data_IF_997790159312
#
_entry.id   IF_997790159312
#
_cell.length_a   1.000
_cell.length_b   1.000
_cell.length_c   1.000
_cell.angle_alpha   90.00
_cell.angle_beta   90.00
_cell.angle_gamma   90.00
#
_symmetry.space_group_name_H-M   'P 1'
#
loop_
_entity.id
_entity.type
_entity.pdbx_description
1 polymer ?
#
# COMPACT_ATOMS: atom_id res chain seq x y z
N UNK A 1 42.01 -20.04 -4.44
CA UNK A 1 41.08 -21.69 -4.11
C UNK A 1 41.09 -22.31 -5.10
N UNK A 2 40.90 -23.88 -4.65
CA UNK A 2 41.08 -24.59 -6.28
C UNK A 2 39.62 -24.87 -6.70
N UNK A 3 38.88 -24.73 -8.02
CA UNK A 3 38.27 -25.13 -8.44
C UNK A 3 37.07 -26.50 -7.80
N UNK A 4 37.71 -27.36 -7.10
CA UNK A 4 37.45 -28.56 -6.35
C UNK A 4 36.64 -28.00 -5.02
N UNK A 5 37.22 -27.20 -4.08
CA UNK A 5 37.04 -26.29 -3.44
C UNK A 5 35.75 -25.54 -3.30
N UNK A 6 36.05 -24.07 -4.24
CA UNK A 6 34.57 -24.08 -4.75
C UNK A 6 32.81 -24.95 -5.22
N UNK A 7 33.40 -26.16 -5.52
CA UNK A 7 32.40 -27.20 -6.04
C UNK A 7 32.04 -28.03 -5.00
N UNK A 8 33.23 -27.80 -3.62
CA UNK A 8 32.33 -28.69 -2.39
C UNK A 8 32.17 -27.45 -1.20
N UNK A 9 32.44 -26.09 -1.78
CA UNK A 9 31.43 -24.86 -0.96
C UNK A 9 30.32 -25.06 -1.52
N UNK A 10 30.20 -25.05 -2.26
CA UNK A 10 28.84 -25.37 -3.44
C UNK A 10 28.27 -26.00 -3.08
N UNK A 11 28.67 -27.49 -2.91
CA UNK A 11 27.41 -28.81 -2.00
C UNK A 11 27.10 -28.38 -0.60
N UNK A 12 27.93 -27.62 -0.01
CA UNK A 12 27.43 -27.72 1.68
C UNK A 12 26.59 -26.56 1.45
N UNK A 13 26.51 -25.51 0.14
CA UNK A 13 25.24 -25.19 0.72
C UNK A 13 23.80 -24.52 -0.18
N UNK A 14 23.71 -26.02 -1.05
CA UNK A 14 22.57 -26.52 -1.97
C UNK A 14 22.97 -25.74 -3.25
N UNK A 15 22.52 -26.32 -4.06
CA UNK A 15 22.50 -26.12 -5.64
C UNK A 15 21.98 -25.13 -6.61
N UNK A 16 20.62 -25.06 -5.50
CA UNK A 16 19.46 -24.12 -6.23
C UNK A 16 19.55 -23.03 -4.74
N UNK A 17 19.28 -23.62 -3.87
CA UNK A 17 18.87 -22.60 -2.14
C UNK A 17 19.85 -21.40 -2.12
N UNK A 18 21.24 -21.31 -2.66
CA UNK A 18 22.16 -20.69 -2.38
C UNK A 18 22.40 -19.48 -3.09
N UNK A 19 22.28 -19.99 -4.81
CA UNK A 19 22.23 -19.17 -5.87
C UNK A 19 20.49 -18.29 -5.78
N UNK A 20 19.47 -18.81 -5.80
CA UNK A 20 18.16 -18.51 -5.43
C UNK A 20 18.16 -17.15 -4.20
N UNK A 21 18.49 -17.76 -3.56
CA UNK A 21 18.75 -16.43 -2.17
C UNK A 21 19.48 -15.15 -2.39
N UNK A 22 21.11 -15.55 -3.21
CA UNK A 22 21.57 -14.61 -3.68
C UNK A 22 20.97 -14.05 -4.48
N UNK A 23 20.13 -14.12 -5.43
CA UNK A 23 19.74 -13.88 -6.46
C UNK A 23 18.61 -12.69 -5.65
N UNK A 24 17.37 -13.73 -4.81
CA UNK A 24 16.09 -12.74 -4.42
C UNK A 24 17.10 -11.68 -3.42
N UNK A 25 18.04 -11.87 -2.71
CA UNK A 25 18.54 -10.90 -1.79
C UNK A 25 19.03 -9.39 -2.86
N UNK A 26 19.65 -9.55 -4.07
CA UNK A 26 19.69 -9.03 -5.16
C UNK A 26 18.46 -7.76 -5.89
N UNK A 27 17.59 -8.61 -5.77
CA UNK A 27 16.44 -8.20 -6.04
C UNK A 27 15.70 -7.27 -5.36
N UNK A 28 15.39 -7.98 -4.02
CA UNK A 28 15.24 -6.99 -2.73
C UNK A 28 15.49 -5.83 -2.34
N UNK A 29 16.91 -5.47 -2.48
CA UNK A 29 17.66 -4.55 -2.18
C UNK A 29 18.02 -3.86 -3.31
N UNK A 30 17.33 -3.85 -3.81
CA UNK A 30 17.50 -2.99 -5.32
C UNK A 30 16.89 -1.50 -5.21
N UNK A 31 17.55 -0.39 -6.00
CA UNK A 31 16.91 0.74 -5.25
C UNK A 31 15.03 0.73 -5.68
N UNK A 32 14.04 1.30 -4.85
CA UNK A 32 12.94 0.94 -4.90
C UNK A 32 12.42 2.14 -6.01
N UNK A 33 11.60 1.66 -6.81
CA UNK A 33 10.92 2.69 -7.71
C UNK A 33 9.38 3.19 -7.47
N UNK A 34 9.07 2.93 -5.84
CA UNK A 34 7.84 3.67 -5.51
C UNK A 34 8.02 5.03 -5.08
N UNK A 35 6.70 5.49 -5.24
CA UNK A 35 6.62 7.07 -4.60
C UNK A 35 7.48 6.92 -3.41
N UNK A 36 8.03 8.31 -3.28
CA UNK A 36 8.42 8.22 -2.25
C UNK A 36 8.30 9.84 -1.66
N UNK A 37 8.41 10.13 -0.59
CA UNK A 37 8.01 11.69 0.52
C UNK A 37 6.33 11.76 0.43
N UNK A 38 5.52 10.58 0.34
CA UNK A 38 3.69 10.38 0.67
C UNK A 38 3.27 9.66 1.41
N UNK A 39 2.40 9.84 1.95
CA UNK A 39 1.69 9.30 2.68
C UNK A 39 1.45 7.90 2.49
N UNK A 40 1.70 6.40 2.86
CA UNK A 40 1.41 5.51 2.50
C UNK A 40 0.14 5.34 3.03
N UNK A 41 -1.45 4.75 2.88
CA UNK A 41 -1.93 4.25 3.49
C UNK A 41 -1.97 3.12 4.79
N UNK A 42 -1.20 2.55 3.92
CA UNK A 42 -0.45 0.96 5.21
C UNK A 42 0.57 1.21 5.84
N UNK A 43 0.64 2.61 6.00
CA UNK A 43 1.34 3.13 7.38
C UNK A 43 0.79 3.91 8.24
N UNK A 44 -0.65 4.32 7.96
CA UNK A 44 -1.82 4.57 8.75
C UNK A 44 -0.94 4.51 10.46
N UNK A 45 -1.39 5.14 10.89
CA UNK A 45 -1.26 4.51 12.69
C UNK A 45 0.38 4.36 13.35
N UNK A 46 0.91 4.01 12.65
CA UNK A 46 2.55 3.43 12.62
C UNK A 46 3.13 4.98 12.83
N UNK A 47 4.53 4.33 13.42
CA UNK A 47 5.57 5.19 14.20
C UNK A 47 5.51 6.39 13.07
N UNK A 48 5.43 7.57 13.34
CA UNK A 48 5.64 8.94 12.71
C UNK A 48 7.08 9.18 12.27
N UNK A 49 8.26 9.13 13.03
CA UNK A 49 9.47 8.84 13.22
C UNK A 49 9.74 8.08 11.97
N UNK A 50 9.59 6.01 12.36
CA UNK A 50 9.42 5.78 11.38
C UNK A 50 9.24 6.04 9.61
N UNK A 51 7.95 6.67 9.62
CA UNK A 51 7.45 7.24 8.41
C UNK A 51 8.39 8.32 7.94
N UNK A 52 8.63 8.97 8.82
CA UNK A 52 9.71 10.24 8.39
C UNK A 52 10.66 9.75 8.31
N UNK A 53 11.80 8.36 8.29
CA UNK A 53 12.90 7.68 7.71
C UNK A 53 12.62 7.39 6.22
N UNK A 54 11.51 6.34 5.84
CA UNK A 54 10.98 6.17 4.41
C UNK A 54 10.77 7.02 4.18
N UNK A 55 10.30 8.24 4.18
CA UNK A 55 9.66 9.09 3.07
C UNK A 55 11.02 10.05 2.66
N UNK A 56 12.17 9.82 3.93
CA UNK A 56 13.24 10.63 3.33
C UNK A 56 14.58 9.85 2.67
N UNK A 57 13.83 8.52 2.42
CA UNK A 57 15.21 7.85 2.10
C UNK A 57 16.31 7.58 2.87
N UNK A 58 15.71 7.69 4.24
CA UNK A 58 17.14 7.07 5.25
C UNK A 58 17.49 5.36 4.87
N UNK A 59 18.27 5.77 5.17
CA UNK A 59 19.04 4.17 4.96
C UNK A 59 18.28 3.05 5.94
N UNK A 60 17.58 2.19 5.76
CA UNK A 60 17.44 1.20 6.79
C UNK A 60 18.35 0.71 7.17
N UNK A 61 18.43 -0.21 8.81
CA UNK A 61 19.10 -1.11 9.19
C UNK A 61 19.44 -2.35 8.56
N UNK A 62 18.74 -3.07 7.51
CA UNK A 62 19.91 -3.89 6.96
C UNK A 62 18.52 -4.46 5.59
N UNK A 63 18.64 -4.88 4.59
CA UNK A 63 18.51 -5.50 3.79
C UNK A 63 17.01 -6.65 4.01
N UNK A 64 16.20 -6.80 3.35
CA UNK A 64 15.19 -7.57 3.09
C UNK A 64 16.03 -8.81 2.65
N UNK A 65 16.08 -9.92 3.54
CA UNK A 65 16.44 -11.45 3.35
C UNK A 65 15.49 -12.03 2.82
N UNK A 66 16.02 -12.99 2.17
CA UNK A 66 15.46 -13.82 0.59
C UNK A 66 14.42 -14.65 0.98
N UNK A 67 14.13 -14.90 2.59
CA UNK A 67 13.22 -15.81 3.12
C UNK A 67 11.82 -14.86 2.94
N UNK A 68 12.29 -13.53 3.79
CA UNK A 68 11.13 -12.65 3.74
C UNK A 68 10.82 -12.12 2.82
N UNK A 69 11.45 -11.88 1.37
CA UNK A 69 11.16 -11.90 0.28
C UNK A 69 10.15 -12.59 -0.39
N UNK A 70 10.73 -14.30 -0.50
CA UNK A 70 9.28 -15.13 -1.13
C UNK A 70 8.14 -15.00 0.26
N UNK A 71 7.82 -14.59 1.51
CA UNK A 71 6.68 -14.43 2.07
C UNK A 71 5.85 -13.40 1.43
N UNK A 72 6.77 -12.20 1.03
CA UNK A 72 6.13 -10.92 0.18
C UNK A 72 5.55 -11.44 -1.12
N UNK A 73 6.70 -12.29 -1.88
CA UNK A 73 6.01 -12.74 -2.85
C UNK A 73 4.87 -13.56 -2.68
N UNK A 74 4.91 -14.19 -2.19
CA UNK A 74 3.73 -15.29 -1.53
C UNK A 74 1.82 -14.27 -1.51
N UNK A 75 2.29 -13.24 -0.79
CA UNK A 75 1.53 -12.20 -0.42
C UNK A 75 1.00 -11.46 -1.80
N UNK A 76 2.19 -11.27 -2.72
CA UNK A 76 1.53 -10.91 -4.12
C UNK A 76 0.98 -12.14 -4.94
N UNK A 77 0.64 -12.89 -4.86
CA UNK A 77 0.33 -13.80 -5.97
C UNK A 77 -0.90 -14.54 -5.06
N UNK A 78 -1.21 -14.32 -3.97
CA UNK A 78 -2.28 -14.44 -3.38
C UNK A 78 -3.83 -13.24 -3.67
N UNK A 79 -2.83 -11.88 -3.75
CA UNK A 79 -3.92 -11.20 -4.20
C UNK A 79 -3.81 -11.17 -5.88
N UNK A 80 -2.65 -11.78 -6.90
CA UNK A 80 -3.39 -11.93 -7.88
C UNK A 80 -4.32 -13.04 -8.29
N UNK A 81 -4.11 -13.76 -8.03
CA UNK A 81 -5.29 -15.04 -7.79
C UNK A 81 -6.48 -14.57 -7.54
N UNK A 82 -6.98 -14.39 -6.13
CA UNK A 82 -7.48 -14.03 -5.64
C UNK A 82 -8.83 -12.61 -6.44
N UNK A 83 -7.96 -11.65 -7.07
CA UNK A 83 -8.27 -10.60 -7.88
C UNK A 83 -9.12 -11.04 -9.28
N UNK A 84 -8.18 -12.49 -9.79
CA UNK A 84 -8.51 -12.94 -10.79
C UNK A 84 -9.89 -13.91 -10.97
N UNK A 85 -10.07 -14.39 -9.27
CA UNK A 85 -11.22 -15.20 -9.40
C UNK A 85 -12.57 -14.15 -9.01
N UNK A 86 -12.46 -12.68 -9.01
CA UNK A 86 -13.41 -11.62 -8.54
C UNK A 86 -13.81 -11.03 -9.80
N UNK A 87 -12.86 -10.55 -10.90
CA UNK A 87 -12.91 -10.82 -12.01
C UNK A 87 -13.60 -11.66 -12.85
N UNK A 88 -13.10 -12.63 -12.54
CA UNK A 88 -14.00 -13.77 -13.31
C UNK A 88 -15.63 -14.15 -12.84
N UNK A 89 -16.32 -13.56 -11.59
CA UNK A 89 -17.35 -13.70 -11.19
C UNK A 89 -17.68 -12.03 -11.54
N UNK A 90 -17.24 -11.23 -12.09
CA UNK A 90 -17.84 -9.74 -12.92
C UNK A 90 -18.30 -9.34 -11.41
N UNK A 91 -17.28 -9.51 -10.13
CA UNK A 91 -17.33 -8.94 -8.70
C UNK A 91 -16.48 -7.69 -8.45
N UNK A 92 -15.64 -7.80 -9.05
CA UNK A 92 -14.67 -6.28 -9.13
C UNK A 92 -14.50 -5.53 -10.62
N UNK A 93 -15.08 -4.26 -10.38
CA UNK A 93 -14.63 -3.24 -11.30
C UNK A 93 -13.75 -3.33 -11.66
N UNK A 94 -12.32 -2.92 -10.78
CA UNK A 94 -11.53 -2.42 -11.00
C UNK A 94 -10.59 -3.10 -9.98
N UNK A 95 -9.07 -3.81 -10.55
CA UNK A 95 -7.85 -4.21 -9.06
C UNK A 95 -6.92 -3.23 -9.04
N UNK A 96 -6.40 -3.11 -8.16
CA UNK A 96 -4.93 -2.14 -7.91
C UNK A 96 -5.35 -0.59 -8.30
N UNK A 97 -6.66 -0.23 -7.16
CA UNK A 97 -7.11 1.20 -7.66
C UNK A 97 -6.09 2.19 -6.66
N UNK A 98 -6.09 3.13 -8.02
CA UNK A 98 -5.47 4.20 -7.22
C UNK A 98 -5.76 5.27 -6.61
N UNK A 99 -5.41 5.73 -5.27
CA UNK A 99 -6.23 6.58 -4.16
C UNK A 99 -5.36 7.77 -3.92
N UNK A 100 -5.48 9.20 -4.31
CA UNK A 100 -4.50 10.02 -4.48
C UNK A 100 -5.47 10.81 -3.30
N UNK A 101 -5.09 12.20 -2.24
CA UNK A 101 -5.43 12.91 -1.64
C UNK A 101 -4.09 14.12 -1.85
N UNK A 102 -3.90 15.16 -2.35
CA UNK A 102 -3.32 15.84 -2.19
C UNK A 102 -2.97 16.50 -1.23
N UNK A 103 -4.14 17.04 -0.33
CA UNK A 103 -3.97 18.15 0.79
C UNK A 103 -3.66 17.18 1.83
N UNK A 104 -3.40 15.97 1.66
CA UNK A 104 -2.58 14.94 3.25
C UNK A 104 -1.70 14.42 2.46
N UNK A 105 -0.84 14.77 1.15
CA UNK A 105 0.01 13.97 0.54
C UNK A 105 0.00 12.55 0.45
N UNK A 106 -1.31 11.59 0.25
CA UNK A 106 -1.44 10.95 0.58
C UNK A 106 -1.47 10.05 -0.49
N UNK A 107 -0.96 9.12 -0.87
CA UNK A 107 -0.68 8.00 -2.43
C UNK A 107 -0.80 6.63 -2.28
N UNK A 108 -1.72 5.50 -2.69
CA UNK A 108 -1.47 4.34 -2.55
C UNK A 108 -2.57 3.71 -3.12
N UNK A 109 -2.50 2.30 -3.49
CA UNK A 109 -3.43 1.63 -4.36
C UNK A 109 -4.09 0.77 -3.16
N UNK A 110 -5.51 0.24 -3.21
CA UNK A 110 -6.31 -0.78 -2.84
C UNK A 110 -6.89 -1.80 -3.83
N UNK A 111 -6.57 -3.09 -3.29
CA UNK A 111 -6.75 -4.33 -3.79
C UNK A 111 -7.91 -4.17 -4.63
N UNK A 112 -8.82 -3.01 -4.58
CA UNK A 112 -9.97 -3.27 -5.65
C UNK A 112 -11.01 -2.40 -5.25
N UNK A 113 -11.74 -2.08 -6.01
CA UNK A 113 -13.41 -1.52 -6.04
C UNK A 113 -14.32 -2.76 -6.41
N UNK A 114 -15.06 -2.95 -5.40
CA UNK A 114 -16.09 -4.35 -5.55
C UNK A 114 -17.52 -3.95 -5.84
N UNK A 115 -17.99 -4.89 -6.58
CA UNK A 115 -19.64 -4.79 -7.67
C UNK A 115 -20.24 -4.87 -6.52
N UNK A 116 -21.03 -4.92 -5.49
CA UNK A 116 -22.00 -4.97 -4.18
C UNK A 116 -23.82 -4.72 -4.89
N UNK A 117 -23.79 -3.91 -6.18
CA UNK A 117 -25.06 -3.67 -6.73
C UNK A 117 -26.23 -3.36 -5.70
N UNK A 118 -26.66 -1.71 -5.63
CA UNK A 118 -26.17 -0.94 -6.22
C UNK A 118 -24.54 -0.32 -5.62
N UNK A 119 -24.18 -0.59 -4.43
CA UNK A 119 -23.09 -0.02 -3.74
C UNK A 119 -21.80 -0.29 -4.27
N UNK A 120 -20.92 0.77 -4.30
CA UNK A 120 -19.43 0.29 -4.56
C UNK A 120 -18.59 -0.03 -3.23
N UNK A 121 -18.18 -1.35 -2.87
CA UNK A 121 -17.23 -1.30 -1.66
C UNK A 121 -15.64 -1.20 -2.22
N UNK A 122 -14.35 -0.97 -0.91
CA UNK A 122 -13.30 -1.44 -1.24
C UNK A 122 -13.13 -2.49 -0.43
N UNK A 123 -12.67 -3.10 -1.73
CA UNK A 123 -11.21 -4.55 -1.41
C UNK A 123 -10.64 -4.24 -0.74
N UNK A 124 -9.81 -4.90 0.28
CA UNK A 124 -8.71 -5.07 0.75
C UNK A 124 -7.80 -6.23 1.14
N UNK A 125 -7.20 -6.98 0.91
CA UNK A 125 -7.08 -8.73 0.93
C UNK A 125 -5.42 -8.58 1.43
N UNK A 126 -5.63 -9.61 2.64
CA UNK A 126 -4.43 -9.91 4.03
C UNK A 126 -4.28 -11.39 3.61
N UNK A 127 -2.92 -11.65 3.43
CA UNK A 127 -2.47 -12.81 3.68
C UNK A 127 -1.97 -13.49 5.18
N UNK A 128 -2.30 -14.21 5.86
CA UNK A 128 -1.67 -14.58 7.38
C UNK A 128 -1.61 -15.69 7.51
N UNK A 129 -0.71 -16.09 8.56
CA UNK A 129 0.11 -17.32 8.95
C UNK A 129 -1.74 -18.14 9.58
N UNK A 130 -1.26 -19.05 10.06
CA UNK A 130 -2.32 -20.21 10.65
C UNK A 130 -3.03 -19.51 11.75
N UNK A 131 -2.14 -19.29 12.76
CA UNK A 131 -1.88 -18.72 14.02
C UNK A 131 -2.60 -17.25 14.00
N UNK A 132 -2.29 -16.70 13.53
CA UNK A 132 -2.68 -14.90 13.47
C UNK A 132 -4.36 -15.43 12.57
N UNK A 133 -4.54 -16.27 12.02
CA UNK A 133 -5.41 -16.51 11.43
C UNK A 133 -6.62 -16.74 12.43
N UNK A 134 -6.68 -17.80 13.10
CA UNK A 134 -7.05 -18.61 14.05
C UNK A 134 -7.57 -17.20 15.38
N UNK A 135 -6.52 -16.82 15.57
CA UNK A 135 -7.06 -15.63 16.74
C UNK A 135 -7.94 -14.21 15.73
N UNK A 136 -7.87 -14.46 14.67
CA UNK A 136 -9.07 -12.87 14.13
C UNK A 136 -10.54 -13.79 14.29
N UNK A 137 -10.85 -12.73 14.81
CA UNK A 137 -12.15 -12.30 15.58
C UNK A 137 -12.72 -11.39 14.59
N UNK A 138 -12.07 -9.66 14.20
CA UNK A 138 -12.41 -8.82 13.30
C UNK A 138 -11.20 -8.52 12.94
N UNK A 139 -11.36 -7.74 11.92
CA UNK A 139 -10.17 -6.90 10.98
C UNK A 139 -9.11 -6.28 12.35
N UNK A 140 -8.02 -6.50 11.81
CA UNK A 140 -7.06 -5.86 12.61
C UNK A 140 -7.04 -3.97 13.05
N UNK A 141 -7.09 -3.36 13.61
CA UNK A 141 -7.04 -2.24 14.02
C UNK A 141 -6.25 -1.65 13.10
N UNK A 142 -5.00 -1.91 13.01
CA UNK A 142 -4.03 -1.23 11.89
C UNK A 142 -4.79 -0.99 10.53
N UNK A 143 -5.18 -2.16 10.08
CA UNK A 143 -5.74 -2.55 8.75
C UNK A 143 -7.31 -1.76 8.73
N UNK A 144 -7.61 -1.55 9.74
CA UNK A 144 -9.37 -0.44 9.45
C UNK A 144 -8.43 1.04 9.54
N UNK A 145 -7.49 1.23 10.20
CA UNK A 145 -6.73 2.61 9.92
C UNK A 145 -6.24 2.82 8.44
N UNK A 146 -6.54 1.63 8.05
CA UNK A 146 -5.94 1.88 6.39
C UNK A 146 -6.90 2.10 5.48
N UNK A 147 -8.07 1.30 5.78
CA UNK A 147 -9.16 1.23 4.87
C UNK A 147 -9.76 2.55 5.28
N UNK A 148 -10.03 3.33 6.47
CA UNK A 148 -10.56 4.50 6.64
C UNK A 148 -9.70 5.45 5.65
N UNK A 149 -8.84 5.41 5.37
CA UNK A 149 -7.74 6.36 4.87
C UNK A 149 -8.47 5.99 3.04
N UNK A 150 -8.41 5.29 2.63
CA UNK A 150 -8.95 4.22 1.78
C UNK A 150 -10.53 5.19 0.93
N UNK A 151 -11.25 4.88 2.26
CA UNK A 151 -12.74 5.13 1.80
C UNK A 151 -12.78 6.73 1.66
N UNK A 152 -11.58 7.25 2.96
CA UNK A 152 -11.55 8.72 3.10
C UNK A 152 -11.50 9.15 1.36
N UNK A 153 -10.05 8.74 0.46
CA UNK A 153 -9.65 9.32 -0.53
C UNK A 153 -11.08 9.21 -1.60
N UNK A 154 -11.00 7.90 -1.76
CA UNK A 154 -12.42 7.52 -2.60
C UNK A 154 -13.48 8.29 -2.72
N UNK A 155 -13.92 8.84 -1.46
CA UNK A 155 -15.18 9.24 -1.20
C UNK A 155 -14.89 11.17 -1.21
N UNK A 156 -14.11 11.62 -1.04
CA UNK A 156 -13.59 12.69 -1.47
C UNK A 156 -12.97 13.12 -3.10
N UNK A 157 -12.84 12.06 -3.57
CA UNK A 157 -12.53 12.08 -4.77
C UNK A 157 -14.12 12.07 -6.02
N UNK A 158 -15.14 11.31 -5.37
CA UNK A 158 -16.69 11.00 -6.09
C UNK A 158 -16.76 12.10 -5.92
N UNK A 159 -17.15 12.72 -4.42
CA UNK A 159 -17.62 14.59 -4.50
C UNK A 159 -17.02 14.93 -5.18
N UNK A 160 -15.79 15.09 -5.52
CA UNK A 160 -15.31 16.46 -6.55
C UNK A 160 -15.60 16.28 -7.89
N UNK A 161 -15.86 14.50 -8.10
CA UNK A 161 -15.99 14.75 -9.59
C UNK A 161 -17.39 14.69 -9.85
N UNK A 162 -18.11 14.49 -8.89
CA UNK A 162 -19.66 14.76 -8.59
C UNK A 162 -20.01 16.04 -8.87
N UNK A 163 -19.55 17.11 -7.69
CA UNK A 163 -19.70 18.29 -7.74
C UNK A 163 -19.20 19.15 -9.01
N UNK A 164 -18.04 18.78 -9.62
CA UNK A 164 -17.23 19.19 -10.67
C UNK A 164 -18.19 19.58 -12.02
N UNK A 165 -18.07 18.15 -12.36
CA UNK A 165 -18.87 17.49 -13.65
C UNK A 165 -20.41 17.68 -13.27
N UNK A 166 -21.63 17.94 -13.91
CA UNK A 166 -22.99 17.73 -13.80
C UNK A 166 -23.43 16.87 -14.84
N UNK A 167 -22.85 17.05 -16.00
CA UNK A 167 -23.07 15.98 -16.82
C UNK A 167 -21.77 14.99 -17.32
N UNK A 168 -22.82 13.86 -18.52
CA UNK A 168 -21.51 13.02 -18.49
C UNK A 168 -20.63 13.86 -19.53
N UNK A 169 -20.93 14.04 -20.74
CA UNK A 169 -20.32 15.56 -21.87
C UNK A 169 -19.69 15.98 -20.75
N UNK A 170 -19.96 17.22 -19.96
CA UNK A 170 -18.81 17.56 -18.90
C UNK A 170 -17.68 16.95 -18.40
N UNK A 171 -17.52 15.80 -17.79
CA UNK A 171 -16.63 15.06 -17.26
C UNK A 171 -16.05 14.22 -18.37
N UNK A 172 -16.65 13.62 -19.69
CA UNK A 172 -16.10 13.38 -20.58
C UNK A 172 -14.97 14.47 -21.02
N UNK A 173 -15.23 15.68 -21.68
CA UNK A 173 -14.72 16.29 -22.08
C UNK A 173 -13.52 17.13 -21.40
N UNK A 174 -13.70 16.95 -20.10
CA UNK A 174 -12.52 17.02 -18.89
C UNK A 174 -11.18 15.89 -18.59
N UNK A 175 -11.73 15.10 -19.60
CA UNK A 175 -10.51 13.99 -19.93
C UNK A 175 -9.27 14.32 -19.99
N UNK A 176 -8.78 15.09 -20.72
CA UNK A 176 -7.39 15.57 -20.96
C UNK A 176 -6.78 16.12 -19.94
N UNK A 177 -7.65 17.60 -19.06
CA UNK A 177 -7.47 18.06 -18.09
C UNK A 177 -7.11 17.04 -16.88
N UNK A 178 -7.78 16.35 -16.70
CA UNK A 178 -7.68 14.73 -15.50
C UNK A 178 -6.35 14.42 -15.47
N UNK A 179 -5.83 14.07 -16.86
CA UNK A 179 -4.85 13.42 -17.53
C UNK A 179 -3.99 14.08 -17.15
N UNK A 180 -3.41 15.19 -17.52
CA UNK A 180 -2.79 16.31 -17.12
C UNK A 180 -2.13 16.54 -15.78
N UNK A 181 -3.47 16.27 -15.10
CA UNK A 181 -3.47 16.43 -13.06
C UNK A 181 -2.71 15.49 -12.65
N UNK A 182 -2.91 14.34 -13.38
CA UNK A 182 -1.99 13.12 -12.79
C UNK A 182 -1.04 12.65 -13.79
N UNK A 183 -0.99 12.93 -14.85
CA UNK A 183 0.75 13.27 -14.84
C UNK A 183 1.63 13.98 -14.26
N UNK A 184 1.28 15.54 -13.98
CA UNK A 184 2.03 16.34 -13.06
C UNK A 184 1.82 15.78 -11.61
N UNK A 185 0.99 14.88 -10.94
CA UNK A 185 1.18 14.37 -9.85
C UNK A 185 2.68 13.16 -9.83
N UNK A 186 2.57 12.41 -10.81
CA UNK A 186 3.34 11.21 -10.96
C UNK A 186 4.75 11.66 -11.42
N UNK A 187 4.45 13.23 -11.68
CA UNK A 187 6.62 13.14 -12.40
C UNK A 187 7.73 13.26 -11.78
N UNK A 188 7.39 12.87 -10.14
CA UNK A 188 8.89 12.19 -9.02
C UNK A 188 8.65 10.79 -9.64
N UNK A 189 7.61 10.07 -10.45
CA UNK A 189 8.30 8.57 -10.50
C UNK A 189 9.31 8.16 -11.40
N UNK A 190 10.30 7.26 -11.25
CA UNK A 190 11.54 6.72 -11.65
C UNK A 190 11.43 5.59 -12.40
N UNK A 191 11.96 5.35 -13.68
CA UNK A 191 12.28 4.66 -14.35
C UNK A 191 12.55 3.28 -13.28
N UNK A 192 11.98 2.06 -14.07
CA UNK A 192 12.47 0.64 -13.19
C UNK A 192 13.19 -0.56 -14.22
N UNK A 193 13.21 -1.45 -13.98
CA UNK A 193 13.82 -2.65 -14.88
C UNK A 193 12.79 -3.32 -16.23
N UNK A 194 11.88 -3.41 -16.00
CA UNK A 194 10.16 -3.83 -16.65
C UNK A 194 9.61 -2.76 -17.43
N UNK A 195 9.37 -1.53 -17.32
CA UNK A 195 8.77 -0.13 -17.51
C UNK A 195 10.10 1.11 -17.26
N UNK A 196 10.20 1.88 -18.46
CA UNK A 196 10.61 3.42 -18.38
C UNK A 196 9.58 4.04 -17.56
N UNK A 197 9.94 5.54 -17.45
CA UNK A 197 9.49 6.27 -16.31
C UNK A 197 8.28 6.66 -17.11
N UNK A 198 8.41 6.90 -18.09
CA UNK A 198 7.03 7.30 -19.28
C UNK A 198 6.18 6.50 -18.92
N UNK A 199 6.30 5.28 -19.42
CA UNK A 199 5.39 3.78 -19.07
C UNK A 199 4.73 3.84 -17.70
N UNK A 200 5.57 4.11 -16.70
CA UNK A 200 4.84 3.94 -15.70
C UNK A 200 4.21 5.08 -14.88
N UNK A 201 4.20 6.44 -15.63
CA UNK A 201 3.54 7.19 -15.36
C UNK A 201 2.42 7.10 -16.23
N UNK A 202 2.41 6.78 -17.08
CA UNK A 202 1.21 6.65 -18.33
C UNK A 202 0.50 5.50 -17.49
N UNK A 203 0.83 4.12 -16.85
CA UNK A 203 -0.01 3.51 -16.54
C UNK A 203 -0.53 3.99 -14.94
N UNK A 204 -0.28 4.97 -14.33
CA UNK A 204 -0.95 5.67 -12.83
C UNK A 204 -2.22 6.49 -13.30
N UNK A 205 -1.75 7.23 -14.69
CA UNK A 205 -2.64 8.27 -15.27
C UNK A 205 -3.96 7.05 -15.76
N UNK A 206 -3.53 6.61 -16.51
CA UNK A 206 -4.78 5.58 -17.36
C UNK A 206 -5.13 4.62 -16.12
N UNK A 207 -4.98 4.51 -14.75
CA UNK A 207 -5.70 3.42 -13.81
C UNK A 207 -6.63 4.70 -12.96
N UNK A 208 -6.03 6.17 -12.85
CA UNK A 208 -6.72 7.14 -12.10
C UNK A 208 -7.99 7.74 -13.06
N UNK A 209 -7.71 7.76 -14.45
CA UNK A 209 -8.56 8.02 -15.11
C UNK A 209 -10.20 6.94 -15.51
N UNK A 210 -9.48 5.95 -15.01
CA UNK A 210 -10.40 4.87 -15.11
C UNK A 210 -11.04 4.51 -13.54
N UNK A 211 -10.36 4.92 -12.38
CA UNK A 211 -10.98 5.30 -10.53
C UNK A 211 -12.02 6.23 -11.04
N UNK A 212 -11.50 7.04 -11.75
CA UNK A 212 -12.27 8.66 -11.84
C UNK A 212 -13.29 7.96 -12.44
N UNK A 213 -13.54 7.28 -13.55
CA UNK A 213 -14.64 7.03 -14.24
C UNK A 213 -15.65 5.85 -13.32
N UNK A 214 -15.51 5.11 -12.42
CA UNK A 214 -16.26 4.49 -11.70
C UNK A 214 -16.36 5.47 -10.72
N UNK A 215 -16.12 5.99 -9.68
CA UNK A 215 -16.35 7.07 -9.05
C UNK A 215 -17.59 7.83 -9.34
N UNK A 216 -17.20 8.71 -10.48
CA UNK A 216 -18.33 9.50 -11.49
C UNK A 216 -19.82 9.11 -10.98
N UNK A 217 -19.99 7.56 -11.82
CA UNK A 217 -20.75 6.81 -11.92
C UNK A 217 -21.22 6.19 -10.87
N UNK A 218 -20.87 6.19 -9.80
CA UNK A 218 -20.92 6.02 -8.30
C UNK A 218 -21.90 6.99 -7.88
N UNK A 219 -23.71 6.32 -7.42
CA UNK A 219 -24.44 7.41 -7.08
C UNK A 219 -24.00 7.19 -5.47
N UNK A 220 -24.31 6.02 -4.55
CA UNK A 220 -24.14 6.14 -3.36
C UNK A 220 -22.47 6.11 -3.04
N UNK A 221 -22.61 6.56 -1.69
CA UNK A 221 -21.46 6.80 -1.08
C UNK A 221 -20.37 5.81 -0.67
N UNK A 222 -19.19 5.50 -0.62
CA UNK A 222 -18.67 4.51 -0.49
C UNK A 222 -18.01 4.61 0.95
N UNK A 223 -18.99 3.79 1.92
CA UNK A 223 -18.75 3.77 3.11
C UNK A 223 -18.04 2.62 3.88
N UNK A 224 -17.83 1.37 2.96
CA UNK A 224 -17.48 0.68 3.58
C UNK A 224 -16.20 -0.25 2.72
N UNK A 225 -15.57 -1.15 3.46
CA UNK A 225 -13.83 -1.84 2.85
C UNK A 225 -14.63 -3.15 3.46
N UNK A 226 -14.32 -4.35 2.17
CA UNK A 226 -14.12 -5.83 2.46
C UNK A 226 -12.92 -6.20 3.11
N UNK A 227 -12.38 -6.56 4.16
CA UNK A 227 -11.21 -7.32 4.59
C UNK A 227 -11.04 -8.41 3.78
N UNK A 228 -10.28 -9.42 3.26
CA UNK A 228 -10.34 -10.63 2.94
C UNK A 228 -9.28 -11.38 3.61
N UNK A 229 -9.04 -12.19 3.86
CA UNK A 229 -8.17 -12.69 4.97
C UNK A 229 -7.78 -13.88 4.69
N UNK A 230 -6.79 -14.20 3.97
CA UNK A 230 -6.48 -15.76 3.75
C UNK A 230 -5.16 -15.80 4.68
N UNK A 231 -5.95 -17.67 5.44
CA UNK A 231 -4.58 -18.50 5.41
C UNK A 231 -4.09 -18.41 4.57
N UNK A 232 -2.85 -18.19 4.88
CA UNK A 232 -1.50 -18.81 3.58
C UNK A 232 -1.22 -20.24 3.86
N UNK A 233 -1.46 -20.93 5.06
CA UNK A 233 -1.09 -22.37 5.10
C UNK A 233 -2.29 -23.12 4.74
N UNK A 234 -3.52 -22.49 4.67
CA UNK A 234 -4.56 -23.70 4.30
C UNK A 234 -5.56 -23.08 3.25
N UNK A 235 -5.34 -22.32 3.23
CA UNK A 235 -6.15 -21.18 1.96
C UNK A 235 -7.32 -20.88 2.42
N UNK A 236 -7.72 -21.26 3.76
CA UNK A 236 -9.46 -20.60 4.21
C UNK A 236 -9.19 -19.28 3.99
N UNK A 237 -10.65 -18.62 3.98
CA UNK A 237 -10.40 -17.55 3.90
C UNK A 237 -11.88 -16.86 5.12
N UNK A 238 -11.71 -15.62 5.49
CA UNK A 238 -12.39 -14.91 6.24
C UNK A 238 -12.58 -13.28 6.02
N UNK A 239 -14.21 -13.41 5.96
CA UNK A 239 -14.45 -11.98 5.50
C UNK A 239 -14.70 -10.95 6.73
N UNK A 240 -14.43 -9.54 6.41
CA UNK A 240 -15.24 -8.78 7.92
C UNK A 240 -15.30 -7.22 6.95
N UNK A 241 -16.31 -7.02 6.90
CA UNK A 241 -16.75 -5.80 6.51
C UNK A 241 -16.16 -4.84 7.56
N UNK A 242 -15.83 -3.73 7.14
CA UNK A 242 -15.75 -2.45 8.04
C UNK A 242 -16.45 -0.85 7.10
N UNK A 243 -17.33 -0.25 8.19
CA UNK A 243 -18.16 0.60 7.66
C UNK A 243 -17.13 1.84 8.29
N UNK A 244 -17.22 2.89 7.55
CA UNK A 244 -17.06 4.18 8.24
C UNK A 244 -18.32 5.09 8.85
N UNK A 245 -18.13 5.41 9.72
CA UNK A 245 -19.44 5.86 10.37
C UNK A 245 -19.01 6.62 11.21
N UNK A 246 -20.11 7.53 12.04
CA UNK A 246 -19.54 9.09 12.71
C UNK A 246 -19.13 8.35 13.94
N UNK A 247 -19.14 6.93 14.07
CA UNK A 247 -17.64 6.40 15.39
C UNK A 247 -16.88 6.16 14.98
N UNK A 248 -16.19 6.27 13.65
CA UNK A 248 -14.63 6.12 13.38
C UNK A 248 -14.53 7.13 12.80
N UNK A 249 -14.89 8.18 12.41
CA UNK A 249 -14.55 9.66 12.36
C UNK A 249 -13.41 10.57 13.40
N UNK A 250 -13.46 10.02 14.69
CA UNK A 250 -11.88 10.64 15.75
C UNK A 250 -10.83 9.80 14.87
N UNK A 251 -11.32 8.41 14.90
CA UNK A 251 -10.01 7.39 14.41
C UNK A 251 -9.22 8.36 13.29
N UNK A 252 -10.51 8.29 12.11
CA UNK A 252 -9.76 8.83 10.81
C UNK A 252 -8.94 10.35 10.90
N UNK A 253 -9.76 11.24 11.78
CA UNK A 253 -9.22 12.54 11.78
C UNK A 253 -7.78 12.47 12.93
N UNK A 254 -7.92 11.21 13.69
CA UNK A 254 -6.18 10.96 14.45
C UNK A 254 -5.12 11.34 13.19
N UNK A 255 -5.44 9.95 11.94
CA UNK A 255 -4.76 9.58 11.32
C UNK A 255 -4.45 10.80 10.37
N UNK A 256 -5.43 11.41 10.02
CA UNK A 256 -5.39 12.58 8.65
C UNK A 256 -4.29 13.76 9.67
N UNK A 257 -3.98 14.01 10.61
CA UNK A 257 -3.69 14.83 11.88
C UNK A 257 -1.83 14.01 11.48
N UNK A 258 -2.46 12.79 12.17
CA UNK A 258 -0.64 12.25 11.88
C UNK A 258 0.27 12.50 10.44
N UNK A 259 -0.66 12.49 9.55
CA UNK A 259 -0.14 13.05 8.27
C UNK A 259 0.12 14.34 7.92
N UNK A 260 -0.72 15.04 8.42
CA UNK A 260 -0.16 16.82 8.32
C UNK A 260 1.28 16.99 9.24
N UNK A 261 1.22 16.60 10.48
CA UNK A 261 2.41 16.70 11.24
C UNK A 261 3.89 15.99 10.39
N UNK A 262 3.55 15.13 9.96
CA UNK A 262 4.64 13.94 9.47
C UNK A 262 4.76 15.42 7.90
N UNK A 263 4.02 15.63 7.12
CA UNK A 263 4.46 16.68 6.11
C UNK A 263 5.22 17.65 6.52
N UNK A 264 4.38 18.41 7.67
CA UNK A 264 5.40 19.59 8.24
C UNK A 264 6.79 19.45 8.79
N UNK A 265 7.08 17.97 9.47
CA UNK A 265 8.29 17.55 9.96
C UNK A 265 9.69 16.91 8.43
N UNK A 266 8.79 16.34 7.18
CA UNK A 266 9.15 16.73 6.24
C UNK A 266 9.74 17.67 5.76
N UNK A 267 8.98 18.70 5.75
CA UNK A 267 8.74 20.02 4.69
C UNK A 267 9.94 20.92 5.38
N UNK A 268 10.17 20.93 6.99
CA UNK A 268 11.18 21.78 8.04
C UNK A 268 12.18 21.06 8.47
N UNK A 269 12.34 19.68 7.61
CA UNK A 269 14.12 18.37 7.91
C UNK A 269 13.64 18.08 9.21
N UNK A 270 12.03 18.02 10.14
CA UNK A 270 12.29 17.73 11.69
C UNK A 270 11.94 16.29 12.13
N UNK A 271 13.06 15.43 12.45
CA UNK A 271 12.99 14.41 12.72
C UNK A 271 11.66 14.32 14.10
N UNK A 272 10.83 13.53 13.56
CA UNK A 272 9.64 13.34 14.28
C UNK A 272 10.17 12.80 16.26
N UNK A 273 9.37 13.06 17.25
CA UNK A 273 10.11 12.38 18.52
C UNK A 273 10.25 10.90 18.45
N UNK A 274 10.70 10.10 19.37
CA UNK A 274 9.89 8.53 19.51
C UNK A 274 9.03 8.56 20.34
N UNK A 275 7.86 7.78 19.77
CA UNK A 275 7.09 7.33 20.52
C UNK A 275 7.00 7.36 22.24
N UNK A 276 5.94 7.49 22.83
CA UNK A 276 6.17 7.33 24.35
C UNK A 276 6.33 5.78 24.43
N UNK A 277 7.22 5.56 25.82
CA UNK A 277 7.34 4.27 26.12
C UNK A 277 8.27 3.47 24.75
N UNK A 278 9.20 4.14 23.89
CA UNK A 278 9.82 3.30 22.87
C UNK A 278 11.10 2.81 23.66
N UNK A 279 11.54 2.33 23.43
CA UNK A 279 12.63 1.32 23.82
C UNK A 279 13.46 0.15 22.49
N UNK A 280 14.65 0.39 22.58
CA UNK A 280 15.25 -1.04 21.56
C UNK A 280 14.13 -2.05 21.80
N UNK A 281 14.19 -2.91 22.69
CA UNK A 281 13.41 -3.97 23.21
C UNK A 281 11.71 -4.11 23.32
N UNK A 282 11.17 -2.79 23.12
CA UNK A 282 9.42 -2.78 22.95
C UNK A 282 9.22 -3.51 21.51
N UNK A 283 8.17 -3.98 21.55
CA UNK A 283 7.04 -4.60 20.90
C UNK A 283 7.48 -3.71 19.29
N UNK A 284 7.00 -2.11 19.33
CA UNK A 284 6.87 -1.38 18.44
C UNK A 284 7.90 -1.36 18.03
N UNK A 285 9.41 -1.41 18.53
CA UNK A 285 10.66 -0.87 17.69
C UNK A 285 11.66 -2.69 17.31
N UNK A 286 10.92 -3.62 18.20
CA UNK A 286 11.30 -5.22 17.64
C UNK A 286 11.60 -5.37 16.36
N UNK A 287 11.02 -4.90 15.41
CA UNK A 287 10.75 -5.40 13.98
C UNK A 287 10.60 -3.65 13.48
N UNK A 288 11.21 -2.63 13.74
CA UNK A 288 11.24 -1.42 13.03
C UNK A 288 12.55 -1.83 11.97
N UNK A 289 12.36 -1.47 10.79
CA UNK A 289 13.74 -1.15 9.68
C UNK A 289 14.99 -0.07 9.92
N UNK A 290 14.27 0.98 11.07
CA UNK A 290 15.17 1.60 11.17
C UNK A 290 15.59 1.98 12.62
N UNK A 291 15.60 0.48 13.56
CA UNK A 291 15.55 0.80 14.72
C UNK A 291 17.35 0.77 15.20
N UNK A 292 18.04 0.92 14.70
CA UNK A 292 19.47 1.51 14.76
C UNK A 292 19.61 2.64 14.50
N UNK A 293 19.51 2.86 13.69
CA UNK A 293 19.01 4.63 12.90
C UNK A 293 18.64 5.01 13.81
N UNK A 294 17.33 4.91 14.38
CA UNK A 294 16.57 5.61 14.91
C UNK A 294 17.14 5.76 16.63
N UNK A 295 18.21 5.28 17.37
CA UNK A 295 18.73 4.95 18.33
C UNK A 295 20.34 5.61 18.61
N UNK A 296 20.59 6.02 17.24
CA UNK A 296 22.25 6.84 17.15
C UNK A 296 22.19 8.16 17.04
N UNK A 297 20.74 8.67 16.55
CA UNK A 297 20.44 10.21 16.72
C UNK A 297 19.96 10.80 17.45
#
# INVERSE_FOLDING_TARGET
MALKDMFQAMRKEGYITAPLDRYLYEQANRPNDRAVNVNAPSQAGKCNRANYYMRNQVEGDGGIDPRTQRIFDNGTYTHERLQGYMIDMDLLLMDEVPLINVKYNIQGHTDGFLNLDPEVAILEIKSINSRGFADLKDAKEEHKKQGLIYLYCAEERRLYLRDTYKTEEEFNASYDERAEFFRGHYQHMKGGRKFTREEKIQNEVDLNLLSDNILFHTDLPITKVIFLYENKDTQELKEFVFERTISTEPILTEVLNDYEYLNECCDCGTIPPRPDGASKSSMMCKWCGYKNTCYVV
#
